data_IF_747984496376
#
_entry.id   IF_747984496376
#
_cell.length_a   1.000
_cell.length_b   1.000
_cell.length_c   1.000
_cell.angle_alpha   90.00
_cell.angle_beta   90.00
_cell.angle_gamma   90.00
#
_symmetry.space_group_name_H-M   'P 1'
#
loop_
_entity.id
_entity.type
_entity.pdbx_description
1 polymer ?
#
# COMPACT_ATOMS: atom_id res chain seq x y z
N UNK A 1 3.07 -6.78 -24.93
CA UNK A 1 3.99 -5.32 -25.31
C UNK A 1 5.08 -5.31 -26.69
N UNK A 2 4.55 -4.06 -27.02
CA UNK A 2 5.57 -4.03 -28.25
C UNK A 2 6.53 -2.72 -27.90
N UNK A 3 7.52 -2.92 -28.48
CA UNK A 3 8.89 -1.54 -27.74
C UNK A 3 10.18 -1.98 -29.02
N UNK A 4 11.10 -0.87 -28.69
CA UNK A 4 12.40 -1.28 -28.83
C UNK A 4 13.39 -0.93 -27.44
N UNK A 5 14.67 -1.53 -28.15
CA UNK A 5 15.34 -1.62 -26.92
C UNK A 5 16.43 -0.59 -27.17
N UNK A 6 17.83 -0.37 -26.74
CA UNK A 6 18.39 0.76 -26.61
C UNK A 6 19.23 0.31 -28.13
N UNK A 7 19.63 -0.58 -28.65
CA UNK A 7 20.10 -1.01 -30.21
C UNK A 7 19.19 -0.88 -31.11
N UNK A 8 17.78 -0.53 -31.23
CA UNK A 8 17.19 -0.18 -31.92
C UNK A 8 16.42 -1.34 -32.22
N UNK A 9 16.38 -2.76 -31.71
CA UNK A 9 16.14 -4.16 -31.93
C UNK A 9 14.16 -4.01 -31.66
N UNK A 10 13.45 -4.69 -32.56
CA UNK A 10 11.94 -4.70 -32.25
C UNK A 10 11.60 -5.80 -31.09
N UNK A 11 11.33 -5.55 -30.27
CA UNK A 11 10.96 -6.18 -28.85
C UNK A 11 9.21 -6.94 -28.95
N UNK A 12 8.42 -7.82 -28.83
CA UNK A 12 7.38 -8.38 -28.17
C UNK A 12 7.28 -8.84 -27.01
N UNK A 13 6.49 -9.43 -26.58
CA UNK A 13 6.21 -9.78 -25.76
C UNK A 13 4.63 -10.10 -24.72
N UNK A 14 4.83 -11.12 -24.00
CA UNK A 14 3.33 -11.39 -23.02
C UNK A 14 3.94 -11.40 -21.60
N UNK A 15 3.02 -10.52 -21.08
CA UNK A 15 3.36 -10.44 -19.57
C UNK A 15 1.52 -10.62 -18.84
N UNK A 16 1.02 -12.07 -18.48
CA UNK A 16 -0.13 -12.31 -17.51
C UNK A 16 0.28 -12.02 -16.38
N UNK A 17 -0.54 -11.54 -15.50
CA UNK A 17 -0.70 -10.83 -14.54
C UNK A 17 -2.39 -11.00 -13.44
N UNK A 18 -2.42 -12.14 -12.61
CA UNK A 18 -3.57 -11.81 -12.13
C UNK A 18 -3.35 -11.29 -10.37
N UNK A 19 -4.28 -10.43 -10.20
CA UNK A 19 -4.29 -9.83 -8.95
C UNK A 19 -5.50 -10.41 -8.07
N UNK A 20 -5.44 -10.84 -6.85
CA UNK A 20 -6.11 -10.91 -6.06
C UNK A 20 -6.10 -10.50 -4.45
N UNK A 21 -7.06 -9.45 -4.53
CA UNK A 21 -7.22 -8.81 -3.25
C UNK A 21 -8.37 -9.18 -2.49
N UNK A 22 -7.69 -8.87 -1.28
CA UNK A 22 -9.04 -9.54 -0.10
C UNK A 22 -8.84 -8.37 1.24
N UNK A 23 -10.23 -7.89 1.53
CA UNK A 23 -10.28 -6.42 2.09
C UNK A 23 -11.51 -7.18 3.21
N UNK A 24 -11.10 -7.04 4.67
CA UNK A 24 -12.29 -7.44 5.59
C UNK A 24 -12.03 -5.84 6.44
N UNK A 25 -13.27 -5.78 7.06
CA UNK A 25 -13.49 -4.39 7.38
C UNK A 25 -14.38 -4.77 8.56
N UNK A 26 -13.92 -4.76 10.11
CA UNK A 26 -14.59 -4.91 11.23
C UNK A 26 -15.04 -3.25 12.19
N UNK A 27 -15.78 -3.31 12.35
CA UNK A 27 -16.16 -1.57 13.28
C UNK A 27 -17.52 -1.85 13.66
N UNK A 28 -16.99 -1.48 15.18
CA UNK A 28 -17.88 -0.62 16.17
C UNK A 28 -18.02 0.40 17.16
N UNK A 29 -18.99 0.83 16.87
CA UNK A 29 -18.96 2.45 17.05
C UNK A 29 -20.34 2.49 18.14
N UNK A 30 -20.47 3.73 19.11
CA UNK A 30 -21.11 4.07 20.03
C UNK A 30 -21.17 5.61 20.49
N UNK A 31 -22.46 5.83 20.47
CA UNK A 31 -22.61 7.13 21.42
C UNK A 31 -23.66 7.18 22.40
N UNK A 32 -23.74 7.91 23.24
CA UNK A 32 -24.23 8.29 24.24
C UNK A 32 -24.43 9.45 24.91
N UNK A 33 -25.49 10.18 25.38
CA UNK A 33 -26.07 11.22 25.16
C UNK A 33 -26.02 11.07 27.29
N UNK A 34 -25.53 11.91 27.62
CA UNK A 34 -25.59 11.82 29.20
C UNK A 34 -25.82 13.30 30.05
N UNK A 35 -26.25 13.17 30.58
CA UNK A 35 -26.79 14.26 31.84
C UNK A 35 -28.06 15.24 31.62
N UNK A 36 -28.44 16.00 32.28
CA UNK A 36 -29.83 16.72 31.65
C UNK A 36 -29.63 17.54 30.57
N UNK A 37 -31.11 17.57 29.53
CA UNK A 37 -30.62 17.92 28.65
C UNK A 37 -30.19 17.48 27.25
N UNK A 38 -29.17 16.50 27.24
CA UNK A 38 -28.61 16.17 26.52
C UNK A 38 -26.73 16.87 26.44
N UNK A 39 -26.35 17.44 27.69
CA UNK A 39 -25.51 18.37 27.54
C UNK A 39 -23.94 17.51 27.31
N UNK A 40 -24.01 16.49 27.72
CA UNK A 40 -22.76 15.62 27.09
C UNK A 40 -23.08 14.13 26.28
N UNK A 41 -22.32 14.47 25.45
CA UNK A 41 -22.26 13.62 24.40
C UNK A 41 -20.40 12.85 24.11
N UNK A 42 -20.76 11.45 24.35
CA UNK A 42 -19.65 10.65 24.38
C UNK A 42 -20.04 9.83 23.20
N UNK A 43 -19.09 9.64 22.06
CA UNK A 43 -19.00 8.98 21.45
C UNK A 43 -17.57 8.51 21.26
N UNK A 44 -17.61 6.63 20.78
CA UNK A 44 -16.41 6.53 20.89
C UNK A 44 -16.44 5.41 19.56
N UNK A 45 -15.57 4.64 19.01
CA UNK A 45 -15.19 3.57 18.00
C UNK A 45 -13.91 3.06 18.20
N UNK A 46 -14.21 1.82 17.48
CA UNK A 46 -13.47 1.10 17.09
C UNK A 46 -13.13 0.34 15.56
N UNK A 47 -12.08 0.16 15.24
CA UNK A 47 -12.49 -0.67 13.97
C UNK A 47 -11.16 -1.71 13.66
N UNK A 48 -11.20 -2.88 13.49
CA UNK A 48 -9.93 -3.52 12.72
C UNK A 48 -10.09 -4.06 11.29
N UNK A 49 -9.29 -3.79 10.25
CA UNK A 49 -9.04 -4.81 9.39
C UNK A 49 -8.34 -4.47 8.66
N UNK A 50 -8.05 -6.05 7.94
CA UNK A 50 -7.35 -6.58 7.08
C UNK A 50 -7.33 -6.82 5.56
N UNK A 51 -6.00 -6.52 5.43
CA UNK A 51 -6.15 -6.08 3.75
C UNK A 51 -5.11 -7.20 2.86
N UNK A 52 -5.23 -7.69 1.93
CA UNK A 52 -4.28 -8.86 1.52
C UNK A 52 -4.70 -8.50 0.00
N UNK A 53 -2.91 -8.59 -0.80
CA UNK A 53 -2.78 -8.32 -2.15
C UNK A 53 -1.99 -9.44 -2.38
N UNK A 54 -2.20 -10.22 -3.71
CA UNK A 54 -1.38 -11.16 -4.09
C UNK A 54 -1.06 -11.20 -5.56
N UNK A 55 -0.03 -11.03 -5.69
CA UNK A 55 -0.07 -12.09 -7.56
C UNK A 55 1.02 -13.74 -7.52
N UNK A 56 -0.09 -13.98 -7.34
CA UNK A 56 0.19 -16.19 -7.33
C UNK A 56 1.53 -16.36 -8.26
N UNK A 57 1.03 -15.64 -9.31
CA UNK A 57 1.88 -16.38 -10.55
C UNK A 57 1.99 -15.28 -11.73
N UNK A 58 2.79 -14.25 -11.45
CA UNK A 58 2.82 -13.06 -12.71
C UNK A 58 3.96 -13.85 -13.66
N UNK A 59 3.57 -14.13 -15.40
CA UNK A 59 4.49 -14.71 -16.38
C UNK A 59 4.77 -13.48 -17.27
N UNK A 60 6.26 -12.95 -17.46
CA UNK A 60 6.38 -12.71 -18.29
C UNK A 60 7.68 -13.35 -19.24
N UNK A 61 7.46 -13.14 -20.65
CA UNK A 61 8.22 -13.40 -21.61
C UNK A 61 8.57 -12.37 -22.96
N UNK A 62 9.66 -12.18 -23.30
CA UNK A 62 10.02 -11.29 -24.18
C UNK A 62 11.07 -11.98 -25.11
N UNK A 63 10.43 -11.31 -26.34
CA UNK A 63 11.54 -11.49 -27.56
C UNK A 63 11.66 -10.54 -28.11
N UNK A 64 12.99 -11.12 -28.96
CA UNK A 64 13.50 -10.09 -29.92
C UNK A 64 12.80 -10.46 -31.22
N UNK A 65 12.41 -9.46 -32.57
CA UNK A 65 11.76 -10.02 -33.35
C UNK A 65 12.95 -10.13 -34.60
N UNK A 66 13.18 -11.14 -35.38
CA UNK A 66 13.81 -11.32 -36.06
C UNK A 66 13.54 -10.70 -37.73
N UNK A 67 14.27 -10.61 -38.69
CA UNK A 67 14.49 -10.26 -39.95
C UNK A 67 12.92 -11.69 -40.64
N UNK A 68 13.74 -12.83 -40.65
CA UNK A 68 12.97 -13.63 -40.94
C UNK A 68 11.25 -13.87 -40.51
N UNK A 69 10.99 -12.83 -39.34
CA UNK A 69 9.60 -12.39 -38.70
C UNK A 69 9.52 -13.54 -37.09
N UNK A 70 10.38 -14.61 -37.73
CA UNK A 70 10.57 -15.06 -36.17
C UNK A 70 10.83 -14.80 -34.90
N UNK A 71 10.53 -14.80 -33.71
CA UNK A 71 10.42 -14.54 -32.49
C UNK A 71 11.34 -15.10 -31.51
N UNK A 72 13.09 -13.88 -31.66
CA UNK A 72 13.99 -14.92 -30.85
C UNK A 72 14.07 -14.87 -29.23
N UNK A 73 14.36 -15.38 -28.33
CA UNK A 73 13.92 -15.00 -26.82
C UNK A 73 14.97 -13.45 -26.25
N UNK A 74 14.37 -12.47 -25.48
CA UNK A 74 15.12 -11.58 -25.54
C UNK A 74 16.23 -11.97 -24.48
N UNK A 75 17.46 -11.73 -24.07
CA UNK A 75 18.10 -12.42 -22.83
C UNK A 75 18.89 -11.33 -22.16
N UNK A 76 18.65 -9.49 -22.47
CA UNK A 76 19.54 -8.46 -22.31
C UNK A 76 19.01 -8.14 -20.43
N UNK A 77 19.62 -8.10 -20.08
CA UNK A 77 19.10 -7.66 -18.87
C UNK A 77 18.29 -8.14 -17.72
N UNK A 78 18.04 -8.94 -17.46
CA UNK A 78 17.17 -9.37 -16.74
C UNK A 78 16.32 -9.57 -16.27
N UNK A 79 15.12 -9.19 -17.32
CA UNK A 79 13.79 -8.16 -17.35
C UNK A 79 13.26 -9.14 -18.52
N UNK A 80 13.72 -10.04 -18.99
CA UNK A 80 13.12 -11.19 -19.82
C UNK A 80 12.12 -11.93 -19.08
N UNK A 81 12.65 -13.05 -19.48
CA UNK A 81 11.39 -14.42 -19.21
C UNK A 81 11.26 -14.52 -17.13
N UNK A 82 10.70 -13.93 -16.85
CA UNK A 82 10.35 -14.25 -15.12
C UNK A 82 9.20 -15.01 -14.85
N UNK A 83 9.26 -16.00 -14.05
CA UNK A 83 7.96 -15.93 -13.47
C UNK A 83 8.14 -14.75 -11.76
N UNK A 84 7.04 -14.01 -11.71
CA UNK A 84 6.64 -13.72 -9.95
C UNK A 84 5.65 -13.62 -9.22
N UNK A 85 6.09 -14.02 -7.86
CA UNK A 85 5.30 -14.68 -6.83
C UNK A 85 4.85 -13.17 -5.78
N UNK A 86 4.20 -12.41 -5.50
CA UNK A 86 4.07 -11.64 -4.64
C UNK A 86 2.79 -11.81 -3.79
N UNK A 87 2.93 -11.03 -2.02
CA UNK A 87 1.92 -10.76 -1.44
C UNK A 87 2.21 -9.71 -0.29
N UNK A 88 0.95 -9.25 -0.04
CA UNK A 88 0.96 -8.21 0.86
C UNK A 88 -0.21 -8.10 1.63
N UNK A 89 0.00 -8.60 3.26
CA UNK A 89 -0.66 -8.67 4.21
C UNK A 89 -0.10 -7.27 4.75
N UNK A 90 -1.49 -6.53 5.18
CA UNK A 90 -1.58 -5.07 5.94
C UNK A 90 -3.47 -5.70 6.85
N UNK A 91 -2.76 -5.13 8.31
CA UNK A 91 -3.85 -5.19 9.51
C UNK A 91 -3.64 -3.69 9.84
N UNK A 92 -4.42 -2.94 10.36
CA UNK A 92 -4.65 -1.91 10.55
C UNK A 92 -5.97 -2.10 11.91
N UNK A 93 -5.68 -1.32 13.24
CA UNK A 93 -6.39 -0.76 13.77
C UNK A 93 -6.60 0.46 14.41
N UNK A 94 -7.61 0.82 14.78
CA UNK A 94 -8.27 2.07 14.97
C UNK A 94 -8.96 2.79 15.85
N UNK A 95 -8.88 3.19 16.89
CA UNK A 95 -9.57 3.42 17.88
C UNK A 95 -9.92 5.10 18.21
N UNK A 96 -10.93 5.41 18.15
CA UNK A 96 -11.82 6.90 18.55
C UNK A 96 -12.85 6.76 20.06
N UNK A 97 -12.05 7.94 20.74
CA UNK A 97 -13.12 8.35 21.68
C UNK A 97 -13.20 10.04 22.00
N UNK A 98 -14.35 10.69 21.92
CA UNK A 98 -14.38 12.25 22.28
C UNK A 98 -15.96 12.15 22.97
N UNK A 99 -15.32 13.41 23.70
CA UNK A 99 -16.42 14.14 24.45
C UNK A 99 -17.02 15.08 24.09
N UNK A 100 -17.84 15.59 24.00
CA UNK A 100 -18.77 16.79 23.69
C UNK A 100 -19.66 17.37 24.95
N UNK A 101 -19.45 18.71 25.30
CA UNK A 101 -19.74 19.49 25.78
C UNK A 101 -20.57 20.47 25.34
N UNK A 102 -21.73 20.35 25.76
CA UNK A 102 -23.04 22.08 25.23
C UNK A 102 -22.94 22.53 26.69
N UNK A 103 -22.77 23.88 26.33
CA UNK A 103 -22.82 24.66 27.63
C UNK A 103 -24.35 25.46 27.08
N UNK A 104 -24.65 25.82 25.70
CA UNK A 104 -25.74 25.99 25.36
C UNK A 104 -26.52 24.99 24.19
N UNK A 105 -27.41 25.71 23.77
CA UNK A 105 -27.84 24.51 22.38
C UNK A 105 -27.02 25.34 21.03
N UNK A 106 -26.63 26.22 20.73
CA UNK A 106 -25.37 26.32 19.58
C UNK A 106 -24.21 26.29 20.10
N UNK A 107 -23.20 26.44 21.25
CA UNK A 107 -21.81 26.13 21.35
C UNK A 107 -21.96 25.27 22.49
N UNK A 108 -20.32 24.44 21.89
CA UNK A 108 -19.87 23.48 22.55
C UNK A 108 -18.19 23.27 22.38
N UNK A 109 -17.86 22.66 23.28
CA UNK A 109 -16.78 21.86 22.94
C UNK A 109 -16.92 20.38 23.29
N UNK A 110 -15.70 20.10 22.31
CA UNK A 110 -15.12 18.84 22.03
C UNK A 110 -13.74 18.47 22.50
N UNK A 111 -13.62 17.47 22.94
CA UNK A 111 -12.42 16.66 23.54
C UNK A 111 -12.08 15.58 22.95
N UNK A 112 -11.23 14.61 22.19
CA UNK A 112 -10.98 13.74 21.64
C UNK A 112 -9.75 13.33 21.32
N UNK A 113 -9.36 11.80 21.34
CA UNK A 113 -8.73 11.34 20.97
C UNK A 113 -8.53 10.19 19.93
N UNK A 114 -7.78 10.03 19.06
CA UNK A 114 -7.92 8.87 17.88
C UNK A 114 -6.34 8.05 18.15
N UNK A 115 -6.54 7.26 17.87
CA UNK A 115 -5.50 5.87 17.65
C UNK A 115 -5.37 5.12 16.79
N UNK A 116 -3.95 4.85 15.72
CA UNK A 116 -4.09 4.17 14.69
C UNK A 116 -2.67 3.27 15.02
N UNK A 117 -3.04 1.75 14.56
CA UNK A 117 -1.68 1.15 14.53
C UNK A 117 -2.10 0.61 13.10
N UNK A 118 -0.60 0.17 11.86
CA UNK A 118 -1.03 -0.12 10.61
C UNK A 118 0.43 -1.26 11.02
N UNK A 119 0.48 -2.21 10.36
CA UNK A 119 1.51 -3.23 9.88
C UNK A 119 1.15 -3.51 8.90
N UNK A 120 2.59 -4.01 7.89
CA UNK A 120 2.47 -4.08 6.60
C UNK A 120 3.65 -5.70 6.82
N UNK A 121 3.39 -6.63 6.02
CA UNK A 121 4.73 -7.56 5.31
C UNK A 121 4.19 -7.63 4.18
N UNK A 122 5.35 -7.23 3.64
CA UNK A 122 5.63 -7.51 1.84
C UNK A 122 6.50 -8.41 1.63
N UNK A 123 6.54 -9.57 1.04
CA UNK A 123 7.36 -10.09 0.44
C UNK A 123 6.63 -11.08 -0.92
N UNK A 124 8.57 -11.10 -1.91
CA UNK A 124 8.23 -11.04 -3.95
C UNK A 124 9.58 -12.22 -4.06
N UNK A 125 9.10 -13.15 -4.55
CA UNK A 125 10.00 -14.25 -5.21
C UNK A 125 10.08 -13.78 -6.60
N UNK A 126 11.08 -14.11 -7.28
CA UNK A 126 11.50 -13.52 -8.97
C UNK A 126 12.51 -14.73 -9.57
N UNK A 127 12.01 -15.83 -10.33
CA UNK A 127 12.58 -16.64 -10.70
C UNK A 127 12.93 -16.46 -12.06
N UNK A 128 13.96 -16.03 -12.97
CA UNK A 128 14.33 -16.00 -13.77
C UNK A 128 14.94 -17.56 -14.62
N UNK A 129 14.56 -17.70 -16.33
CA UNK A 129 14.94 -18.51 -16.97
C UNK A 129 16.03 -18.55 -18.25
N UNK A 130 17.25 -19.15 -18.00
CA UNK A 130 18.08 -19.01 -18.37
C UNK A 130 18.38 -20.06 -19.40
N UNK A 131 18.91 -19.36 -20.64
CA UNK A 131 19.07 -20.37 -21.71
C UNK A 131 20.32 -20.49 -22.48
N UNK A 132 20.95 -21.78 -21.67
CA UNK A 132 21.69 -21.90 -21.62
C UNK A 132 22.81 -22.91 -22.93
N UNK A 133 22.04 -23.42 -24.07
CA UNK A 133 22.18 -24.15 -24.85
C UNK A 133 21.62 -24.43 -26.15
N UNK A 134 20.04 -23.59 -25.64
CA UNK A 134 19.53 -23.40 -27.24
C UNK A 134 19.41 -22.01 -26.66
N UNK A 135 19.21 -21.69 -28.47
CA UNK A 135 18.42 -20.41 -28.77
C UNK A 135 17.22 -20.27 -29.51
N UNK A 136 15.75 -20.63 -28.76
CA UNK A 136 14.18 -21.01 -29.15
C UNK A 136 14.02 -20.25 -29.94
N UNK A 137 13.60 -20.19 -31.33
CA UNK A 137 12.68 -19.26 -32.29
C UNK A 137 11.15 -19.81 -32.30
N UNK A 138 10.23 -19.07 -32.18
CA UNK A 138 8.60 -19.13 -31.88
C UNK A 138 7.88 -17.88 -33.53
N UNK A 139 6.80 -18.43 -33.52
CA UNK A 139 6.21 -17.56 -34.58
C UNK A 139 4.88 -16.81 -33.77
N UNK A 140 4.82 -17.83 -32.59
CA UNK A 140 3.47 -17.33 -31.29
C UNK A 140 3.92 -16.64 -29.99
N UNK A 141 3.60 -15.71 -30.12
CA UNK A 141 4.43 -15.18 -28.13
C UNK A 141 4.02 -16.07 -27.07
N UNK A 142 3.20 -16.83 -27.18
CA UNK A 142 2.45 -17.43 -26.25
C UNK A 142 2.50 -18.47 -26.57
N UNK A 143 3.34 -19.36 -27.40
CA UNK A 143 3.80 -20.81 -27.37
C UNK A 143 5.55 -20.63 -26.72
N UNK A 144 5.33 -20.52 -25.39
CA UNK A 144 6.40 -20.98 -24.47
C UNK A 144 6.47 -22.38 -23.71
N UNK A 145 5.80 -23.46 -24.25
CA UNK A 145 5.36 -24.15 -24.00
C UNK A 145 6.80 -25.41 -24.98
N UNK A 146 7.06 -24.50 -25.59
CA UNK A 146 8.08 -25.69 -26.95
C UNK A 146 9.37 -25.53 -26.42
N UNK A 147 9.95 -24.43 -25.49
CA UNK A 147 11.33 -24.14 -24.52
C UNK A 147 10.94 -24.77 -23.37
N UNK A 148 10.04 -23.58 -22.49
CA UNK A 148 9.92 -23.42 -21.16
C UNK A 148 9.35 -25.08 -20.49
N UNK A 149 10.28 -26.47 -21.11
CA UNK A 149 9.60 -27.55 -20.82
C UNK A 149 10.16 -28.27 -19.90
N UNK A 150 9.69 -29.09 -19.34
CA UNK A 150 10.66 -29.87 -17.92
C UNK A 150 11.46 -31.15 -18.54
N UNK A 151 11.89 -31.28 -19.98
CA UNK A 151 13.04 -31.78 -20.47
C UNK A 151 14.03 -31.07 -20.99
N UNK A 152 13.60 -29.45 -21.52
CA UNK A 152 14.80 -28.87 -21.31
C UNK A 152 15.56 -28.21 -20.27
N UNK A 153 14.70 -28.34 -19.23
CA UNK A 153 15.28 -27.77 -17.81
C UNK A 153 15.63 -29.27 -17.18
N UNK A 154 15.60 -30.68 -17.31
CA UNK A 154 16.24 -31.95 -17.18
C UNK A 154 17.35 -31.77 -17.80
N UNK A 155 17.30 -31.68 -19.01
CA UNK A 155 18.97 -31.54 -19.51
C UNK A 155 19.65 -30.85 -19.66
N UNK A 156 19.25 -29.48 -18.75
CA UNK A 156 20.00 -28.41 -18.27
C UNK A 156 19.98 -26.84 -19.50
N UNK A 157 19.27 -27.75 -20.61
CA UNK A 157 19.23 -26.53 -21.36
C UNK A 157 18.87 -24.80 -20.70
N UNK A 158 17.80 -25.09 -19.91
CA UNK A 158 17.34 -24.23 -19.44
C UNK A 158 17.62 -24.44 -17.67
N UNK A 159 17.91 -23.59 -17.33
CA UNK A 159 18.05 -23.11 -16.02
C UNK A 159 17.26 -21.87 -15.19
N UNK A 160 16.65 -22.31 -14.16
CA UNK A 160 15.96 -21.54 -13.44
C UNK A 160 16.50 -20.92 -12.16
N UNK A 161 16.88 -19.83 -12.18
CA UNK A 161 17.44 -18.96 -10.86
C UNK A 161 16.63 -18.20 -10.01
N UNK A 162 16.20 -18.32 -8.71
CA UNK A 162 16.24 -17.68 -8.14
C UNK A 162 16.52 -16.39 -7.78
N UNK A 163 16.13 -15.11 -7.69
CA UNK A 163 17.04 -14.19 -7.33
C UNK A 163 16.13 -12.97 -6.26
N UNK A 164 16.49 -12.58 -5.47
CA UNK A 164 16.02 -12.08 -4.18
C UNK A 164 16.85 -10.82 -4.31
N UNK A 165 16.25 -9.64 -4.29
CA UNK A 165 16.72 -8.13 -4.28
C UNK A 165 16.20 -7.89 -2.77
N UNK A 166 16.74 -6.77 -2.06
CA UNK A 166 16.85 -6.25 -1.06
C UNK A 166 15.04 -5.48 -1.12
N UNK A 167 14.46 -5.43 -1.88
CA UNK A 167 13.50 -4.41 -2.44
C UNK A 167 12.07 -5.42 -2.14
N UNK A 168 12.55 -6.66 -2.52
CA UNK A 168 11.58 -7.88 -2.44
C UNK A 168 10.79 -8.50 -1.17
N UNK A 169 11.39 -7.75 -0.28
CA UNK A 169 10.91 -7.84 1.18
C UNK A 169 10.83 -6.85 1.79
N UNK A 170 10.00 -6.16 2.80
CA UNK A 170 9.83 -5.35 4.17
C UNK A 170 8.69 -5.65 4.81
N UNK A 171 9.21 -5.21 5.97
CA UNK A 171 8.21 -4.66 6.73
C UNK A 171 8.13 -3.54 7.92
N UNK A 172 6.90 -2.87 7.70
CA UNK A 172 6.56 -1.52 7.70
C UNK A 172 5.70 -1.49 9.26
N UNK A 173 5.47 -0.13 10.02
CA UNK A 173 4.27 0.04 10.66
C UNK A 173 4.51 1.29 10.95
N UNK A 174 3.33 2.16 11.20
CA UNK A 174 2.97 3.02 11.41
C UNK A 174 2.06 3.18 12.80
N UNK A 175 2.24 3.84 13.95
CA UNK A 175 1.45 4.03 14.82
C UNK A 175 1.48 5.78 15.25
N UNK A 176 0.06 5.90 15.48
CA UNK A 176 -0.31 7.10 15.35
C UNK A 176 -1.06 7.45 16.87
N UNK A 177 -0.88 8.32 17.44
CA UNK A 177 -1.60 8.94 18.75
C UNK A 177 -1.88 10.39 18.75
N UNK A 178 -3.02 10.72 18.16
CA UNK A 178 -3.64 12.05 18.59
C UNK A 178 -4.53 12.70 19.82
N UNK A 179 -4.42 13.74 20.32
CA UNK A 179 -5.47 14.25 20.82
C UNK A 179 -5.78 15.86 19.82
N UNK A 180 -7.16 16.14 20.41
CA UNK A 180 -7.34 17.29 19.77
C UNK A 180 -9.09 17.82 20.68
N UNK A 181 -8.65 18.71 20.46
CA UNK A 181 -9.77 20.36 20.91
C UNK A 181 -10.71 20.82 20.03
N UNK A 182 -11.49 21.07 20.01
CA UNK A 182 -12.48 21.62 19.07
C UNK A 182 -13.65 22.60 19.79
N UNK A 183 -14.01 23.35 18.99
CA UNK A 183 -15.24 24.35 19.93
C UNK A 183 -15.93 25.05 18.54
N UNK A 184 -17.04 24.99 18.65
CA UNK A 184 -17.92 25.97 17.91
C UNK A 184 -18.74 26.91 18.94
N UNK A 185 -18.43 28.03 18.52
CA UNK A 185 -19.03 29.53 19.86
C UNK A 185 -19.69 30.76 18.81
N UNK A 186 -21.22 30.78 19.24
CA UNK A 186 -21.14 32.39 18.70
C UNK A 186 -21.18 33.64 19.51
N UNK A 187 -20.30 34.43 19.41
CA UNK A 187 -19.80 35.25 20.02
C UNK A 187 -20.87 36.56 20.03
N UNK A 188 -21.56 36.42 18.85
CA UNK A 188 -23.06 37.42 18.41
C UNK A 188 -24.19 35.98 17.71
N UNK A 189 -25.21 36.43 17.35
CA UNK A 189 -26.60 36.05 16.29
C UNK A 189 -25.37 35.35 15.23
N UNK A 190 -24.53 36.28 14.60
CA UNK A 190 -24.43 36.75 13.23
C UNK A 190 -22.78 35.85 13.03
N UNK A 191 -22.54 35.40 13.98
CA UNK A 191 -20.89 35.45 13.81
C UNK A 191 -20.90 33.48 14.68
N UNK A 192 -20.36 32.82 13.53
CA UNK A 192 -19.87 31.19 14.31
C UNK A 192 -18.46 31.67 13.89
N UNK A 193 -17.69 31.49 15.36
CA UNK A 193 -16.20 31.21 15.54
C UNK A 193 -15.90 29.32 16.03
N UNK A 194 -15.18 28.71 14.89
CA UNK A 194 -14.86 27.27 14.45
C UNK A 194 -13.42 27.36 15.42
N UNK A 195 -13.03 26.73 16.22
CA UNK A 195 -11.84 26.96 16.84
C UNK A 195 -11.25 25.49 17.29
N UNK A 196 -10.20 25.15 16.32
CA UNK A 196 -9.57 23.47 16.76
C UNK A 196 -8.15 23.64 16.63
N UNK A 197 -8.01 22.51 18.05
CA UNK A 197 -6.56 22.67 17.76
C UNK A 197 -5.49 20.85 17.89
N UNK A 198 -5.11 20.29 17.50
CA UNK A 198 -4.81 19.17 16.88
C UNK A 198 -3.61 18.81 17.15
N UNK A 199 -3.11 18.00 18.58
CA UNK A 199 -1.97 17.53 18.21
C UNK A 199 -2.08 15.52 18.28
N UNK A 200 -0.73 15.76 17.52
CA UNK A 200 -0.41 14.04 16.66
C UNK A 200 1.20 13.77 17.14
N UNK A 201 1.11 12.68 17.40
CA UNK A 201 2.77 11.76 17.90
C UNK A 201 2.27 10.50 16.46
N UNK A 202 3.07 10.29 15.17
CA UNK A 202 3.48 9.35 14.93
C UNK A 202 5.03 8.90 14.20
N UNK A 203 4.65 7.50 14.71
CA UNK A 203 5.99 6.97 14.51
C UNK A 203 6.09 5.74 13.67
N UNK A 204 6.94 5.67 12.84
CA UNK A 204 6.86 5.05 11.72
C UNK A 204 8.11 4.19 11.60
N UNK A 205 7.99 3.53 10.84
CA UNK A 205 9.05 2.04 10.63
C UNK A 205 9.19 1.60 9.71
N UNK A 206 10.37 1.02 8.93
CA UNK A 206 10.51 -0.14 7.71
C UNK A 206 11.96 -0.60 8.56
N UNK A 207 11.43 -2.35 7.81
CA UNK A 207 12.51 -2.91 8.29
C UNK A 207 12.74 -3.92 6.61
N UNK A 208 14.31 -3.80 5.95
CA UNK A 208 14.19 -4.49 4.64
C UNK A 208 15.38 -4.58 4.80
N UNK A 209 15.86 -5.57 4.12
CA UNK A 209 17.49 -6.15 3.75
C UNK A 209 18.36 -5.29 2.91
N UNK A 210 20.24 -5.09 3.17
CA UNK A 210 20.26 -4.46 2.26
C UNK A 210 21.40 -5.64 0.97
N UNK A 211 22.21 -5.10 0.16
CA UNK A 211 22.46 -5.83 -0.59
C UNK A 211 23.73 -6.33 0.38
N UNK A 212 23.50 -7.84 0.03
CA UNK A 212 24.27 -8.93 0.39
C UNK A 212 24.13 -8.76 2.02
N UNK A 213 23.19 -8.38 2.76
CA UNK A 213 22.62 -8.82 4.30
C UNK A 213 21.39 -9.90 4.27
N UNK A 214 21.28 -9.90 5.47
CA UNK A 214 19.71 -11.34 6.30
C UNK A 214 18.99 -9.99 5.64
N UNK A 215 17.79 -10.50 5.59
CA UNK A 215 16.51 -9.88 5.03
C UNK A 215 16.24 -9.24 6.80
N UNK A 216 15.69 -8.15 7.06
CA UNK A 216 15.30 -7.13 7.87
C UNK A 216 15.98 -6.94 8.77
N UNK A 217 17.37 -6.78 8.22
CA UNK A 217 18.81 -6.50 8.99
C UNK A 217 18.33 -5.34 8.74
N UNK A 218 18.30 -3.77 8.45
CA UNK A 218 18.22 -2.73 8.51
C UNK A 218 16.92 -2.17 8.98
N UNK A 219 16.62 -0.94 9.93
CA UNK A 219 15.71 -0.45 10.18
C UNK A 219 15.89 1.02 9.73
N UNK A 220 14.80 1.70 9.31
CA UNK A 220 14.57 3.03 9.52
C UNK A 220 13.46 3.66 10.33
N UNK A 221 13.45 4.78 11.20
CA UNK A 221 12.54 5.28 11.71
C UNK A 221 11.98 6.70 11.34
N UNK A 222 10.61 6.97 11.31
CA UNK A 222 10.49 8.37 11.08
C UNK A 222 9.61 9.05 12.26
N UNK A 223 10.30 9.63 13.31
CA UNK A 223 9.47 9.94 14.34
C UNK A 223 8.95 11.68 14.31
N UNK A 224 7.59 11.87 14.42
CA UNK A 224 6.73 13.16 14.32
C UNK A 224 6.47 13.74 14.93
N UNK A 225 6.29 14.74 16.16
CA UNK A 225 5.15 15.50 16.97
C UNK A 225 4.84 16.84 15.71
N UNK A 226 3.49 17.01 15.51
CA UNK A 226 3.26 17.82 14.82
C UNK A 226 1.50 18.28 15.63
N UNK A 227 1.35 19.77 15.35
CA UNK A 227 0.83 20.60 16.07
C UNK A 227 -0.39 21.58 14.61
N UNK A 228 -1.46 21.09 14.90
CA UNK A 228 -2.51 21.55 13.42
C UNK A 228 -3.46 22.38 14.48
N UNK A 229 -3.27 23.60 14.51
CA UNK A 229 -4.24 24.53 13.95
C UNK A 229 -5.17 24.74 13.56
N UNK A 230 -6.73 25.06 13.80
CA UNK A 230 -7.99 25.50 12.92
C UNK A 230 -8.09 26.81 13.04
N UNK A 231 -8.68 27.24 12.43
CA UNK A 231 -9.77 28.51 12.42
C UNK A 231 -10.53 28.58 11.55
N UNK A 232 -12.17 28.82 11.48
CA UNK A 232 -13.06 28.78 10.33
C UNK A 232 -13.79 29.91 11.23
N UNK A 233 -14.37 31.05 10.40
CA UNK A 233 -15.38 32.25 10.82
C UNK A 233 -16.54 31.98 9.23
N UNK A 234 -17.87 32.31 10.14
CA UNK A 234 -18.49 32.05 9.03
C UNK A 234 -19.96 33.56 9.64
N UNK A 235 -19.76 34.39 8.71
CA UNK A 235 -20.55 35.33 9.48
C UNK A 235 -21.69 35.22 8.06
N UNK A 236 -23.42 35.76 9.17
CA UNK A 236 -24.62 35.70 8.52
C UNK A 236 -25.04 37.23 8.24
N UNK A 237 -24.68 37.83 6.93
CA UNK A 237 -24.73 38.82 6.26
C UNK A 237 -26.49 39.51 6.59
N UNK A 238 -27.38 38.51 6.76
CA UNK A 238 -28.91 38.64 6.63
C UNK A 238 -29.31 37.65 7.91
N UNK A 239 -29.04 37.42 9.39
CA UNK A 239 -29.84 36.74 10.21
C UNK A 239 -31.10 36.58 9.25
N UNK A 240 -31.78 35.43 9.04
CA UNK A 240 -33.16 34.94 8.63
C UNK A 240 -33.70 34.36 9.93
#
# INVERSE_FOLDING_TARGET
>A
REGTDSEDHELTGSNNITHIYTLQNHQLNGLHNLGEQDRWELTWGGSYSKTGSEEPDRRQVMYIKNDDGTLGLFKLNRQETMRYFGSLDEKEWNGNLALRWKWNENNFLKLGFNYKNKSRDYKATRFYYNLNKINPTVTDIYDTDGFLNQENIANGNVTVQRVMQPKDSYRAGNEIYSGYLLTDFYPTEALLVNLGLRYEMSKQWVRYASDGGDWYSRRRNLDKNDLFPALNLKYAVNPT
#
